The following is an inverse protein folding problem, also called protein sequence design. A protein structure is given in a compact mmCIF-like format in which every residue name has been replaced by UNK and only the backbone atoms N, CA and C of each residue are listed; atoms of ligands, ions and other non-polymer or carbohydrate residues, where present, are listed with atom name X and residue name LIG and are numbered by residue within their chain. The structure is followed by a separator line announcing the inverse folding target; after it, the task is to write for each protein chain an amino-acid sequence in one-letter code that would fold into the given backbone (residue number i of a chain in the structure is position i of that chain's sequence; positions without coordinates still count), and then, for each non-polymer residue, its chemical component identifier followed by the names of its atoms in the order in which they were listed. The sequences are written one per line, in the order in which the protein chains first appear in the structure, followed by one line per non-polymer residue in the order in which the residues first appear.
data_IF_943342980428
#
_entry.id   IF_943342980428
#
_cell.length_a   1.000
_cell.length_b   1.000
_cell.length_c   1.000
_cell.angle_alpha   90.00
_cell.angle_beta   90.00
_cell.angle_gamma   90.00
#
_symmetry.space_group_name_H-M   'P 1'
#
loop_
_entity.id
_entity.type
_entity.pdbx_description
1 polymer ?
#
# COMPACT_ATOMS: atom_id res chain seq x y z
N UNK A 1 34.18 23.11 25.06
CA UNK A 1 34.10 21.60 24.29
C UNK A 1 33.51 22.34 22.99
N UNK A 2 33.58 21.77 22.14
CA UNK A 2 33.59 22.17 20.51
C UNK A 2 32.46 21.60 20.23
N UNK A 3 30.95 22.46 18.74
CA UNK A 3 30.59 21.65 18.34
C UNK A 3 30.80 21.45 16.94
N UNK A 4 30.78 20.07 16.49
CA UNK A 4 31.37 19.40 15.61
C UNK A 4 30.44 19.21 14.55
N UNK A 5 29.06 18.98 15.03
CA UNK A 5 28.21 18.55 13.96
C UNK A 5 27.13 19.03 14.53
N UNK A 6 25.80 18.79 13.28
CA UNK A 6 24.48 19.67 13.66
C UNK A 6 23.53 17.99 12.94
N UNK A 7 22.34 17.98 13.94
CA UNK A 7 21.41 16.70 13.08
C UNK A 7 20.74 17.95 12.23
N UNK A 8 20.37 17.51 11.36
CA UNK A 8 19.11 17.90 9.75
C UNK A 8 17.97 17.30 10.28
N UNK A 9 17.19 17.75 10.12
CA UNK A 9 15.20 17.61 9.77
C UNK A 9 15.13 16.18 9.16
N UNK A 10 16.09 15.45 8.25
CA UNK A 10 16.41 14.04 8.02
C UNK A 10 17.22 13.03 9.00
N UNK A 11 17.43 13.78 10.18
CA UNK A 11 18.34 13.14 11.26
C UNK A 11 19.38 12.71 10.63
N UNK A 12 20.28 13.81 9.53
CA UNK A 12 21.47 13.05 9.28
C UNK A 12 22.32 14.09 9.77
N UNK A 13 23.49 13.34 9.63
CA UNK A 13 24.70 14.76 10.88
C UNK A 13 25.47 15.25 9.79
N UNK A 14 25.62 16.28 9.94
CA UNK A 14 26.32 17.06 8.50
C UNK A 14 27.59 18.11 9.75
N UNK A 15 28.86 18.44 9.43
CA UNK A 15 29.39 19.47 9.94
C UNK A 15 28.79 20.60 10.64
N UNK A 16 29.35 20.93 11.46
CA UNK A 16 28.93 22.86 12.07
C UNK A 16 29.39 23.94 11.07
N UNK A 17 28.70 24.57 10.68
CA UNK A 17 29.62 25.91 10.04
C UNK A 17 28.99 27.11 10.83
N UNK A 18 29.66 28.15 11.16
CA UNK A 18 29.08 28.87 12.28
C UNK A 18 28.41 29.98 11.00
N UNK A 19 29.19 30.31 9.79
CA UNK A 19 29.16 31.10 8.83
C UNK A 19 27.80 30.42 7.87
N UNK A 20 27.32 29.92 8.19
CA UNK A 20 25.81 29.25 7.92
C UNK A 20 24.42 30.08 8.68
N UNK A 21 24.77 30.06 9.88
CA UNK A 21 23.98 30.84 10.74
C UNK A 21 24.48 32.46 10.89
N UNK A 22 25.86 32.91 10.24
CA UNK A 22 25.76 34.45 10.52
C UNK A 22 25.07 34.93 8.62
N UNK A 23 25.38 34.03 7.77
CA UNK A 23 24.84 34.05 6.63
C UNK A 23 23.58 34.23 6.43
N UNK A 24 22.43 33.24 7.02
CA UNK A 24 21.57 33.41 7.70
C UNK A 24 20.80 34.67 8.33
N UNK A 25 21.56 34.72 9.23
CA UNK A 25 20.76 36.75 10.08
C UNK A 25 21.10 37.55 9.02
N UNK A 26 21.99 38.07 8.33
CA UNK A 26 22.82 38.62 7.56
C UNK A 26 21.55 38.59 6.09
N UNK A 27 21.07 37.44 5.48
CA UNK A 27 19.79 37.86 4.84
C UNK A 27 18.29 38.67 5.44
N UNK A 28 18.33 38.22 6.46
CA UNK A 28 17.18 38.69 7.26
C UNK A 28 17.57 40.39 8.04
N UNK A 29 18.83 40.38 8.27
CA UNK A 29 19.02 41.66 8.36
C UNK A 29 19.16 43.29 6.96
N UNK A 30 19.33 41.73 5.39
CA UNK A 30 19.52 42.83 4.53
C UNK A 30 18.30 43.34 3.86
N UNK A 31 17.23 41.75 4.45
CA UNK A 31 15.89 42.18 3.72
C UNK A 31 15.16 43.35 4.12
N UNK A 32 15.23 43.71 5.40
CA UNK A 32 14.79 45.21 6.20
C UNK A 32 15.57 46.82 6.03
N UNK A 33 16.81 46.22 5.81
CA UNK A 33 18.18 47.48 5.54
C UNK A 33 18.01 47.71 6.99
N UNK A 34 18.09 47.09 8.01
CA UNK A 34 18.86 47.08 9.16
C UNK A 34 20.16 46.22 9.52
N UNK A 35 20.76 46.84 9.81
CA UNK A 35 22.48 45.95 10.30
C UNK A 35 23.40 45.43 9.99
N UNK A 36 24.67 45.23 9.96
CA UNK A 36 25.85 45.08 8.86
C UNK A 36 26.16 43.45 9.35
N UNK A 37 26.83 43.19 8.37
CA UNK A 37 27.67 41.79 8.57
C UNK A 37 28.53 41.92 9.95
N UNK A 38 29.06 42.59 9.83
CA UNK A 38 29.59 42.39 11.69
C UNK A 38 28.75 42.35 12.31
N UNK A 39 27.23 42.84 12.74
CA UNK A 39 25.91 42.88 13.44
C UNK A 39 25.67 41.13 13.62
N UNK A 40 26.01 40.41 12.06
CA UNK A 40 25.04 39.46 12.13
C UNK A 40 26.32 38.33 12.62
N UNK A 41 27.75 38.28 12.29
CA UNK A 41 28.36 37.54 12.77
C UNK A 41 28.42 37.37 14.31
N UNK A 42 28.06 39.17 14.86
CA UNK A 42 28.11 39.21 16.29
C UNK A 42 26.83 38.19 16.92
N UNK A 43 25.83 38.47 16.46
CA UNK A 43 24.33 37.81 16.63
C UNK A 43 24.87 36.25 16.58
N UNK A 44 25.55 35.82 15.69
CA UNK A 44 25.64 33.76 15.42
C UNK A 44 26.52 33.65 16.33
N UNK A 45 27.71 34.70 16.83
CA UNK A 45 28.44 34.28 18.05
C UNK A 45 27.46 33.94 19.10
N UNK A 46 26.57 34.85 19.65
CA UNK A 46 25.96 34.20 20.78
C UNK A 46 25.05 32.90 20.70
N UNK A 47 24.76 32.76 19.73
CA UNK A 47 23.99 31.79 19.19
C UNK A 47 24.87 30.45 19.49
N UNK A 48 26.54 30.42 19.28
CA UNK A 48 27.15 30.12 19.66
C UNK A 48 27.78 29.21 20.40
N UNK A 49 27.80 30.39 21.52
CA UNK A 49 27.52 30.34 22.72
C UNK A 49 26.84 29.62 23.91
N UNK A 50 25.15 29.86 23.29
CA UNK A 50 24.17 29.05 24.29
C UNK A 50 24.01 27.54 23.69
N UNK A 51 25.28 27.31 22.23
CA UNK A 51 24.90 25.92 21.87
C UNK A 51 26.28 25.48 22.82
N UNK A 52 27.32 25.96 23.17
CA UNK A 52 28.20 25.38 24.05
C UNK A 52 27.92 25.05 25.38
N UNK A 53 27.17 25.94 26.01
CA UNK A 53 26.75 25.77 27.09
C UNK A 53 26.13 24.88 27.02
N UNK A 54 25.14 24.26 26.25
CA UNK A 54 24.59 23.19 26.36
C UNK A 54 24.74 22.22 26.28
N UNK A 55 26.02 22.31 25.46
CA UNK A 55 27.20 21.13 25.06
C UNK A 55 28.22 20.53 26.59
N UNK A 56 28.37 21.82 27.24
CA UNK A 56 29.15 21.60 28.45
C UNK A 56 28.27 21.08 29.49
N UNK A 57 26.96 20.91 29.57
CA UNK A 57 26.43 20.26 30.46
C UNK A 57 25.97 19.14 29.73
N UNK A 58 26.11 18.76 28.86
CA UNK A 58 25.85 17.43 28.12
C UNK A 58 26.59 16.70 26.83
N UNK A 59 27.74 16.01 27.06
CA UNK A 59 28.51 16.09 26.51
C UNK A 59 28.36 15.05 24.96
N UNK A 60 26.85 14.67 25.00
CA UNK A 60 26.43 13.67 23.85
C UNK A 60 25.66 14.69 23.05
N UNK A 61 25.48 15.81 23.88
CA UNK A 61 24.44 16.83 22.85
C UNK A 61 25.41 17.14 21.67
N UNK A 62 24.42 16.89 20.49
CA UNK A 62 24.21 17.48 19.12
C UNK A 62 23.49 18.27 18.74
N UNK A 63 23.14 19.61 18.86
CA UNK A 63 21.97 20.27 18.15
C UNK A 63 21.10 20.06 16.92
N UNK A 64 19.85 20.59 16.96
CA UNK A 64 19.12 20.30 15.90
C UNK A 64 18.93 21.60 14.57
N UNK A 65 18.65 21.50 13.67
CA UNK A 65 18.32 22.41 12.85
C UNK A 65 17.18 23.75 13.29
N UNK A 66 16.42 23.07 14.35
CA UNK A 66 15.30 23.64 14.86
C UNK A 66 15.30 24.24 15.99
N UNK A 67 16.40 23.74 16.90
CA UNK A 67 16.89 24.29 18.19
C UNK A 67 17.77 25.40 17.69
N UNK A 68 18.77 25.73 16.30
CA UNK A 68 20.09 26.53 16.19
C UNK A 68 18.96 27.95 15.60
N UNK A 69 17.22 27.67 15.17
CA UNK A 69 16.40 28.66 14.54
C UNK A 69 15.79 29.22 15.13
N UNK A 70 15.84 28.49 16.48
CA UNK A 70 14.67 29.26 18.12
C UNK A 70 15.86 29.33 18.17
N UNK A 71 16.86 29.09 18.30
CA UNK A 71 17.83 30.19 19.59
C UNK A 71 18.53 31.37 18.42
N UNK A 72 18.34 31.71 17.13
CA UNK A 72 18.27 32.70 16.23
C UNK A 72 17.39 33.69 16.61
N UNK A 73 16.15 33.43 17.14
CA UNK A 73 15.27 33.75 16.68
C UNK A 73 15.42 34.55 18.16
N UNK A 74 15.52 33.96 19.33
CA UNK A 74 15.39 34.39 20.27
C UNK A 74 16.48 35.69 20.63
N UNK A 75 17.59 35.06 20.18
CA UNK A 75 18.85 36.43 20.18
C UNK A 75 18.63 37.77 19.23
N UNK A 76 18.06 37.37 18.26
CA UNK A 76 17.49 38.49 17.05
C UNK A 76 16.40 39.37 17.72
N UNK A 77 15.31 38.46 18.46
CA UNK A 77 14.58 39.33 19.50
C UNK A 77 14.77 40.19 20.36
N UNK A 78 15.85 39.39 21.44
CA UNK A 78 16.82 40.36 22.28
C UNK A 78 17.23 41.09 22.08
N UNK A 79 18.49 40.89 20.64
CA UNK A 79 19.11 42.60 20.08
C UNK A 79 18.36 43.81 19.71
N UNK A 80 18.52 44.62 19.25
CA UNK A 80 18.22 45.67 18.61
C UNK A 80 17.71 45.84 17.17
N UNK A 81 17.67 44.60 16.75
CA UNK A 81 17.51 43.80 15.49
C UNK A 81 16.12 43.33 15.27
N UNK A 82 15.23 44.37 15.99
CA UNK A 82 13.61 43.61 16.11
C UNK A 82 12.87 43.38 14.90
N UNK A 83 13.06 43.89 13.62
CA UNK A 83 12.45 44.01 12.36
C UNK A 83 13.59 42.41 11.78
N UNK A 84 14.44 42.48 11.95
CA UNK A 84 15.06 41.40 11.05
C UNK A 84 14.59 40.44 11.74
N UNK A 85 14.61 40.06 13.44
CA UNK A 85 14.27 39.37 14.17
C UNK A 85 12.59 38.63 13.84
N UNK A 86 11.21 39.68 13.15
CA UNK A 86 10.32 39.28 12.50
C UNK A 86 10.69 38.79 10.75
N UNK A 87 11.16 39.42 10.11
CA UNK A 87 11.71 38.94 8.72
C UNK A 87 12.04 37.78 9.07
N UNK A 88 12.99 37.40 9.67
CA UNK A 88 13.60 36.07 10.43
C UNK A 88 12.47 34.53 10.41
N UNK A 89 11.80 34.91 11.52
CA UNK A 89 10.44 34.08 11.75
C UNK A 89 9.62 34.03 10.29
N UNK A 90 9.35 35.22 9.70
CA UNK A 90 8.40 34.95 8.71
C UNK A 90 9.10 34.08 7.58
N UNK A 91 10.53 34.17 7.41
CA UNK A 91 10.92 33.65 6.36
C UNK A 91 11.33 32.17 6.79
N UNK A 92 11.21 32.04 8.17
CA UNK A 92 11.53 30.46 8.23
C UNK A 92 10.26 30.14 8.36
N UNK A 93 8.95 30.30 8.38
CA UNK A 93 8.02 29.80 8.59
C UNK A 93 7.20 29.64 6.93
N UNK A 94 7.45 30.58 6.21
CA UNK A 94 7.25 30.26 4.89
C UNK A 94 8.07 29.66 3.90
N UNK A 95 9.44 28.93 4.52
CA UNK A 95 9.69 28.31 4.28
C UNK A 95 9.29 26.75 4.76
N UNK A 96 8.83 26.87 5.72
CA UNK A 96 8.80 25.45 6.29
C UNK A 96 7.12 25.06 5.68
N UNK A 97 6.04 26.38 5.61
CA UNK A 97 5.10 25.89 4.78
C UNK A 97 5.26 25.29 2.99
N UNK A 98 5.93 25.93 2.47
CA UNK A 98 6.81 25.51 1.00
C UNK A 98 7.53 24.38 1.54
N UNK A 99 7.91 24.12 2.46
CA UNK A 99 8.66 22.50 2.67
C UNK A 99 7.22 21.17 3.02
N UNK A 100 5.96 21.69 3.42
CA UNK A 100 5.27 21.24 3.85
C UNK A 100 5.01 19.99 2.20
N UNK A 101 5.27 19.05 2.24
CA UNK A 101 4.32 18.26 0.98
C UNK A 101 2.70 18.07 1.78
N UNK A 102 1.83 18.26 0.16
CA UNK A 102 0.34 18.04 -0.04
C UNK A 102 0.72 17.29 -0.68
N UNK A 103 0.01 15.79 -0.52
CA UNK A 103 0.02 15.11 -1.34
C UNK A 103 -1.03 14.99 -3.10
N UNK A 104 -2.14 15.90 -2.37
CA UNK A 104 -2.87 16.73 -3.21
C UNK A 104 -2.70 17.28 -4.33
N UNK A 105 -1.36 18.25 -3.90
CA UNK A 105 -0.68 20.18 -4.58
C UNK A 105 -0.51 18.48 -5.93
N UNK A 106 -0.51 19.42 -6.68
CA UNK A 106 0.33 19.50 -8.24
C UNK A 106 1.63 19.23 -8.17
N UNK A 107 2.17 18.73 -8.35
CA UNK A 107 3.58 18.96 -8.82
C UNK A 107 3.99 18.59 -10.47
N UNK A 108 4.75 19.88 -10.79
CA UNK A 108 4.86 19.89 -12.43
C UNK A 108 6.53 19.03 -12.84
N UNK A 109 7.26 19.52 -11.96
CA UNK A 109 9.03 18.89 -11.87
C UNK A 109 8.59 17.43 -11.94
N UNK A 110 9.27 16.55 -12.64
CA UNK A 110 9.49 15.48 -12.58
C UNK A 110 10.69 14.96 -11.09
N UNK A 111 11.48 15.71 -10.88
CA UNK A 111 12.73 15.51 -9.84
C UNK A 111 12.65 16.30 -9.31
N UNK A 112 12.96 17.04 -7.94
CA UNK A 112 13.06 15.42 -7.01
C UNK A 112 11.72 15.10 -7.35
N UNK A 113 11.48 13.45 -6.68
CA UNK A 113 10.34 12.96 -6.01
C UNK A 113 10.39 13.74 -4.40
N UNK A 114 8.79 13.66 -4.07
CA UNK A 114 8.54 14.49 -2.57
C UNK A 114 8.34 12.89 -1.88
N UNK A 115 8.43 11.80 -2.53
CA UNK A 115 7.67 10.34 -1.94
C UNK A 115 8.75 9.80 -2.50
N UNK A 116 9.31 9.34 -2.59
CA UNK A 116 10.26 8.68 -3.48
C UNK A 116 10.55 6.77 -2.90
N UNK A 117 9.97 6.88 -2.10
CA UNK A 117 9.57 5.23 -1.49
C UNK A 117 8.81 5.19 -2.11
N UNK A 118 7.61 5.59 -2.58
CA UNK A 118 6.32 5.46 -3.21
C UNK A 118 6.32 4.78 -4.73
N UNK A 119 7.47 5.29 -5.33
CA UNK A 119 8.20 4.96 -6.44
C UNK A 119 8.66 3.63 -6.42
N UNK A 120 9.27 2.44 -5.41
CA UNK A 120 9.46 1.49 -4.89
C UNK A 120 8.64 0.09 -5.41
N UNK A 121 7.31 0.62 -5.45
CA UNK A 121 6.10 -0.53 -5.76
C UNK A 121 6.22 -0.86 -7.55
N UNK A 122 6.64 0.24 -8.02
CA UNK A 122 7.26 0.15 -9.84
C UNK A 122 7.97 -0.83 -10.18
N UNK A 123 8.64 -0.91 -9.34
CA UNK A 123 9.96 -1.96 -10.01
C UNK A 123 9.29 -3.50 -8.78
N UNK A 124 8.28 -3.32 -7.49
CA UNK A 124 7.74 -4.74 -7.23
C UNK A 124 6.97 -5.08 -8.33
N UNK A 125 6.09 -4.71 -8.74
CA UNK A 125 4.99 -4.93 -9.64
C UNK A 125 6.15 -5.70 -10.88
N UNK A 126 7.13 -4.82 -11.18
CA UNK A 126 7.51 -5.42 -12.73
C UNK A 126 8.29 -6.72 -12.15
N UNK A 127 8.74 -6.94 -10.86
CA UNK A 127 9.51 -8.05 -10.70
C UNK A 127 8.12 -9.33 -10.15
N UNK A 128 7.28 -8.72 -9.91
CA UNK A 128 5.46 -10.10 -9.89
C UNK A 128 5.19 -10.20 -11.10
N UNK A 129 5.69 -9.56 -11.94
CA UNK A 129 4.81 -9.49 -13.26
C UNK A 129 5.00 -10.95 -14.04
N UNK A 130 3.57 -11.68 -14.44
CA UNK A 130 3.00 -12.43 -15.12
C UNK A 130 2.30 -12.20 -16.09
N UNK A 131 1.73 -13.34 -17.02
CA UNK A 131 0.68 -13.69 -17.58
C UNK A 131 0.04 -14.90 -18.00
N UNK A 132 -1.40 -15.08 -17.85
CA UNK A 132 -1.90 -16.34 -17.59
C UNK A 132 -1.51 -17.26 -18.67
N UNK A 133 -0.97 -17.40 -19.84
CA UNK A 133 -0.36 -17.69 -20.36
C UNK A 133 1.03 -18.47 -20.60
N UNK A 134 1.41 -18.04 -19.67
CA UNK A 134 2.61 -18.55 -18.92
C UNK A 134 2.28 -19.91 -18.03
N UNK A 135 1.64 -20.50 -17.23
CA UNK A 135 0.51 -21.69 -16.76
C UNK A 135 0.32 -22.62 -17.36
N UNK A 136 0.04 -23.57 -17.13
CA UNK A 136 -0.37 -24.78 -17.77
C UNK A 136 -1.93 -25.45 -16.87
N UNK A 137 -2.41 -25.47 -17.50
CA UNK A 137 -4.29 -25.76 -16.85
C UNK A 137 -4.51 -27.05 -17.35
N UNK A 138 -4.01 -28.24 -17.89
CA UNK A 138 -4.22 -28.78 -18.43
C UNK A 138 -4.71 -30.42 -17.28
N UNK A 139 -3.94 -30.14 -16.47
CA UNK A 139 -4.72 -31.34 -14.90
C UNK A 139 -5.59 -31.03 -14.46
N UNK A 140 -5.37 -29.04 -13.91
CA UNK A 140 -6.52 -28.77 -13.60
C UNK A 140 -7.63 -28.72 -13.98
N UNK A 141 -8.11 -28.82 -15.66
CA UNK A 141 -9.37 -29.02 -16.41
C UNK A 141 -9.83 -30.25 -15.68
N UNK A 142 -8.30 -31.31 -15.75
CA UNK A 142 -9.13 -32.86 -15.49
C UNK A 142 -9.29 -32.97 -13.90
N UNK A 143 -8.52 -32.27 -12.78
CA UNK A 143 -8.78 -32.58 -11.81
C UNK A 143 -10.20 -31.80 -11.30
N UNK A 144 -10.40 -30.65 -12.01
CA UNK A 144 -12.15 -30.05 -11.88
C UNK A 144 -13.15 -30.85 -12.56
N UNK A 145 -12.59 -31.64 -13.84
CA UNK A 145 -13.80 -32.20 -14.40
C UNK A 145 -14.40 -33.78 -14.03
N UNK A 146 -12.70 -34.66 -13.63
CA UNK A 146 -13.42 -36.24 -12.80
C UNK A 146 -12.76 -36.18 -11.86
N UNK A 147 -11.43 -35.27 -10.93
CA UNK A 147 -11.41 -35.77 -9.77
C UNK A 147 -11.59 -35.52 -8.25
N UNK A 148 -11.71 -33.65 -7.85
CA UNK A 148 -12.69 -33.40 -7.52
C UNK A 148 -14.32 -33.77 -6.82
N UNK A 149 -14.25 -34.57 -5.57
CA UNK A 149 -15.95 -34.76 -5.35
C UNK A 149 -16.35 -33.71 -5.77
N UNK A 150 -17.95 -33.67 -5.33
CA UNK A 150 -18.76 -32.91 -5.84
C UNK A 150 -19.04 -31.93 -5.10
N UNK A 151 -18.79 -32.00 -3.75
CA UNK A 151 -18.95 -30.92 -2.62
C UNK A 151 -17.51 -30.14 -3.04
N UNK A 152 -16.61 -30.39 -3.28
CA UNK A 152 -15.11 -29.90 -3.75
C UNK A 152 -15.07 -28.98 -4.84
N UNK A 153 -15.63 -29.43 -5.72
CA UNK A 153 -16.12 -28.71 -7.21
C UNK A 153 -16.81 -27.65 -6.74
N UNK A 154 -17.78 -27.98 -6.13
CA UNK A 154 -18.75 -26.66 -5.84
C UNK A 154 -17.63 -25.68 -4.79
N UNK A 155 -17.19 -25.71 -4.29
CA UNK A 155 -16.34 -25.09 -3.68
C UNK A 155 -15.07 -24.21 -4.61
N UNK A 156 -14.47 -25.13 -5.20
CA UNK A 156 -13.40 -24.72 -6.23
C UNK A 156 -14.41 -23.45 -7.27
N UNK A 157 -15.34 -24.16 -7.65
CA UNK A 157 -16.45 -23.61 -8.54
C UNK A 157 -16.88 -22.27 -7.74
N UNK A 158 -17.40 -21.97 -6.83
CA UNK A 158 -17.96 -20.85 -6.18
C UNK A 158 -16.84 -19.84 -5.85
N UNK A 159 -15.67 -20.14 -5.55
CA UNK A 159 -14.89 -19.58 -5.17
C UNK A 159 -14.13 -19.05 -6.32
N UNK A 160 -13.79 -19.76 -7.50
CA UNK A 160 -13.25 -19.11 -8.77
C UNK A 160 -14.53 -17.98 -9.42
N UNK A 161 -15.98 -18.27 -9.07
CA UNK A 161 -16.75 -16.94 -9.09
C UNK A 161 -16.60 -16.17 -8.34
N UNK A 162 -16.45 -15.75 -7.42
CA UNK A 162 -16.26 -14.81 -6.64
C UNK A 162 -15.02 -14.17 -6.52
N UNK A 163 -13.50 -14.77 -6.99
CA UNK A 163 -12.51 -14.09 -7.50
C UNK A 163 -13.00 -13.20 -8.85
N UNK A 164 -13.64 -13.64 -9.79
CA UNK A 164 -14.28 -13.32 -10.77
C UNK A 164 -14.87 -11.97 -10.55
N UNK A 165 -15.90 -11.95 -9.49
CA UNK A 165 -16.43 -10.87 -9.35
C UNK A 165 -15.89 -9.50 -9.36
N UNK A 166 -14.81 -9.90 -8.45
CA UNK A 166 -14.03 -8.60 -8.14
C UNK A 166 -13.12 -8.03 -8.91
N UNK A 167 -12.39 -8.86 -9.68
CA UNK A 167 -10.79 -9.07 -10.87
C UNK A 167 -11.60 -8.33 -12.15
N UNK A 168 -13.00 -8.57 -12.53
CA UNK A 168 -13.67 -8.15 -13.73
C UNK A 168 -13.98 -7.03 -13.74
N UNK A 169 -14.33 -6.26 -12.06
CA UNK A 169 -15.27 -5.27 -11.92
C UNK A 169 -14.47 -3.92 -11.50
N UNK A 170 -12.98 -3.71 -11.34
CA UNK A 170 -12.30 -3.11 -10.35
C UNK A 170 -11.50 -2.44 -11.06
N UNK A 171 -11.25 -1.72 -12.08
CA UNK A 171 -9.81 -1.49 -12.81
C UNK A 171 -9.41 -0.52 -12.68
N UNK A 172 -10.47 0.60 -12.55
CA UNK A 172 -10.44 2.37 -13.10
C UNK A 172 -9.73 2.20 -11.84
N UNK A 173 -9.71 2.28 -10.68
CA UNK A 173 -9.29 3.14 -9.44
C UNK A 173 -7.65 3.34 -9.36
N UNK A 174 -7.27 2.68 -9.73
CA UNK A 174 -5.42 2.71 -9.48
C UNK A 174 -5.08 3.92 -10.74
N UNK A 175 -5.84 3.43 -11.86
CA UNK A 175 -5.50 4.22 -13.25
C UNK A 175 -6.06 5.71 -13.25
N UNK A 176 -7.00 5.91 -12.47
CA UNK A 176 -7.66 7.40 -11.95
C UNK A 176 -6.86 7.68 -10.65
N UNK A 177 -6.05 7.30 -10.16
CA UNK A 177 -5.59 8.11 -8.52
C UNK A 177 -4.63 9.50 -9.28
N UNK A 178 -3.80 9.52 -10.58
CA UNK A 178 -3.32 10.82 -10.85
C UNK A 178 -4.59 11.71 -10.96
N UNK A 179 -5.70 11.66 -10.94
CA UNK A 179 -6.33 13.07 -11.24
C UNK A 179 -6.24 13.61 -9.47
N UNK A 180 -6.36 12.89 -8.85
CA UNK A 180 -6.61 13.21 -7.34
C UNK A 180 -5.03 13.28 -6.52
N UNK A 181 -4.32 12.62 -6.83
CA UNK A 181 -2.85 12.68 -6.45
C UNK A 181 -2.20 12.93 -7.81
N UNK A 182 -2.09 14.33 -7.74
CA UNK A 182 -0.98 14.16 -8.94
C UNK A 182 0.48 14.91 -8.87
N UNK A 183 1.09 13.83 -8.31
CA UNK A 183 2.60 13.32 -8.35
C UNK A 183 3.20 12.22 -9.23
N UNK A 184 4.07 12.52 -10.40
CA UNK A 184 4.36 11.80 -11.15
C UNK A 184 4.88 10.55 -10.63
N UNK A 185 5.57 10.31 -9.25
CA UNK A 185 5.86 8.99 -8.72
C UNK A 185 4.32 8.42 -8.67
N UNK A 186 3.86 8.80 -8.34
CA UNK A 186 1.79 8.08 -7.41
C UNK A 186 1.42 7.45 -9.48
N UNK A 187 1.57 8.51 -10.35
CA UNK A 187 1.42 8.34 -11.48
C UNK A 187 1.62 7.36 -12.14
N UNK A 188 3.19 7.03 -11.71
CA UNK A 188 3.77 5.47 -12.08
C UNK A 188 3.36 4.71 -11.63
N UNK A 189 2.83 4.37 -10.42
CA UNK A 189 2.35 3.46 -9.63
C UNK A 189 1.37 3.40 -9.94
N UNK A 190 0.37 4.22 -9.95
CA UNK A 190 -0.88 3.59 -10.83
C UNK A 190 -1.34 3.47 -12.06
N UNK A 191 -0.65 3.91 -13.12
CA UNK A 191 -0.32 3.37 -14.44
C UNK A 191 0.38 1.39 -14.29
N UNK A 192 1.33 1.72 -13.09
CA UNK A 192 1.71 0.05 -13.14
C UNK A 192 0.78 -0.51 -12.98
N UNK A 193 0.02 -0.44 -11.96
CA UNK A 193 -1.05 -1.13 -11.09
C UNK A 193 -2.37 -1.57 -12.12
N UNK A 194 -2.73 -0.56 -13.04
CA UNK A 194 -3.56 -0.25 -13.86
C UNK A 194 -3.23 -1.48 -14.97
N UNK A 195 -2.39 -1.77 -15.11
CA UNK A 195 -1.67 -2.74 -16.41
C UNK A 195 -1.46 -4.21 -15.14
N UNK A 196 -1.84 -4.20 -14.27
CA UNK A 196 -1.63 -5.72 -13.23
C UNK A 196 -2.68 -6.22 -13.19
N UNK A 197 -4.12 -5.39 -13.17
CA UNK A 197 -5.13 -5.59 -12.89
C UNK A 197 -5.74 -6.07 -14.52
N UNK A 198 -5.13 -5.44 -15.68
CA UNK A 198 -5.60 -6.10 -17.17
C UNK A 198 -5.32 -7.62 -16.97
N UNK A 199 -3.95 -7.68 -16.74
CA UNK A 199 -3.26 -9.44 -16.47
C UNK A 199 -4.53 -10.28 -15.38
N UNK A 200 -4.69 -9.16 -14.50
CA UNK A 200 -5.68 -10.10 -13.25
C UNK A 200 -6.86 -10.93 -14.26
N UNK A 201 -7.12 -9.65 -14.51
CA UNK A 201 -8.96 -9.72 -15.43
C UNK A 201 -8.97 -11.19 -16.72
N UNK A 202 -8.11 -10.95 -17.38
CA UNK A 202 -7.74 -11.72 -18.39
C UNK A 202 -7.33 -13.06 -18.09
N UNK A 203 -6.53 -13.22 -16.89
CA UNK A 203 -6.53 -14.53 -16.36
C UNK A 203 -7.78 -15.31 -15.92
N UNK A 204 -8.43 -14.40 -15.28
CA UNK A 204 -9.94 -14.94 -14.50
C UNK A 204 -10.76 -15.30 -15.71
N UNK A 205 -10.56 -14.55 -16.52
CA UNK A 205 -11.56 -14.66 -17.74
C UNK A 205 -11.10 -15.97 -18.75
N UNK A 206 -10.08 -16.07 -18.50
CA UNK A 206 -9.27 -17.21 -19.48
C UNK A 206 -9.59 -18.91 -18.61
N UNK A 207 -9.76 -18.69 -17.25
CA UNK A 207 -9.68 -19.95 -15.89
C UNK A 207 -11.83 -20.02 -15.95
N UNK A 208 -12.18 -19.00 -16.24
CA UNK A 208 -13.80 -18.97 -16.39
C UNK A 208 -14.24 -19.77 -17.83
N UNK A 209 -13.33 -19.61 -18.69
CA UNK A 209 -13.45 -19.86 -20.05
C UNK A 209 -13.61 -21.87 -20.12
N UNK A 210 -12.30 -22.08 -19.81
CA UNK A 210 -11.72 -23.17 -19.42
C UNK A 210 -12.31 -24.18 -19.24
N UNK A 211 -13.12 -24.17 -18.00
CA UNK A 211 -13.65 -24.31 -16.88
C UNK A 211 -14.71 -24.81 -17.18
N UNK A 212 -15.74 -23.72 -17.95
CA UNK A 212 -16.72 -23.64 -18.49
C UNK A 212 -18.00 -23.03 -17.48
N UNK A 213 -17.63 -21.99 -16.98
CA UNK A 213 -18.53 -20.64 -16.03
C UNK A 213 -18.72 -19.85 -16.17
N UNK A 214 -19.06 -20.11 -17.25
CA UNK A 214 -19.26 -18.61 -18.15
C UNK A 214 -20.95 -18.10 -17.85
N UNK A 215 -21.58 -19.16 -18.00
CA UNK A 215 -23.25 -19.06 -17.80
C UNK A 215 -23.66 -19.30 -16.70
N UNK A 216 -22.83 -19.57 -15.29
CA UNK A 216 -22.82 -19.14 -13.90
C UNK A 216 -22.20 -17.88 -13.10
N UNK A 217 -21.42 -17.13 -14.12
CA UNK A 217 -20.85 -16.22 -14.24
C UNK A 217 -21.80 -14.94 -13.95
N UNK A 218 -22.70 -15.49 -15.33
CA UNK A 218 -23.68 -14.66 -15.47
C UNK A 218 -24.51 -14.06 -15.18
N UNK A 219 -25.02 -15.74 -14.18
CA UNK A 219 -26.12 -15.52 -13.39
C UNK A 219 -25.96 -15.27 -11.57
N UNK A 220 -24.57 -14.82 -11.45
CA UNK A 220 -23.89 -14.83 -10.06
C UNK A 220 -24.53 -13.29 -9.42
N UNK A 221 -24.98 -12.26 -10.17
CA UNK A 221 -25.38 -10.96 -9.52
C UNK A 221 -27.01 -11.88 -8.82
N UNK A 222 -27.08 -13.03 -9.20
CA UNK A 222 -28.61 -13.42 -8.67
C UNK A 222 -28.62 -14.07 -6.87
N UNK A 223 -27.23 -14.23 -6.34
CA UNK A 223 -26.83 -14.77 -5.42
C UNK A 223 -26.73 -13.76 -4.55
N UNK A 224 -27.52 -13.68 -3.23
CA UNK A 224 -27.77 -12.84 -1.91
C UNK A 224 -26.32 -12.61 -1.02
N UNK A 225 -25.61 -13.53 -1.48
CA UNK A 225 -24.78 -13.16 -0.63
C UNK A 225 -23.53 -12.32 -1.61
N UNK A 226 -22.84 -12.60 -2.80
CA UNK A 226 -22.62 -12.00 -3.91
C UNK A 226 -23.39 -10.75 -3.62
N UNK A 227 -24.91 -10.19 -4.14
CA UNK A 227 -25.09 -8.78 -3.57
C UNK A 227 -24.68 -8.02 -2.45
N UNK A 228 -24.72 -8.73 -1.24
CA UNK A 228 -24.36 -8.30 0.06
C UNK A 228 -22.69 -7.71 -0.34
N UNK A 229 -21.85 -8.31 -0.27
CA UNK A 229 -20.79 -8.07 -0.96
C UNK A 229 -20.23 -7.06 -2.41
N UNK A 230 -21.13 -7.04 -3.15
CA UNK A 230 -21.56 -5.72 -3.91
C UNK A 230 -21.77 -4.93 -3.16
N UNK A 231 -22.57 -4.46 -2.25
CA UNK A 231 -22.99 -3.44 -2.14
C UNK A 231 -22.38 -2.97 -1.19
N UNK A 232 -21.49 -3.21 -0.34
CA UNK A 232 -19.75 -2.76 0.70
C UNK A 232 -18.70 -2.54 -0.18
N UNK A 233 -18.91 -3.41 -1.39
CA UNK A 233 -17.54 -2.58 -2.54
C UNK A 233 -17.96 -1.35 -3.43
N UNK A 234 -19.30 -1.41 -3.24
CA UNK A 234 -19.72 -0.21 -3.80
C UNK A 234 -20.00 1.54 -3.25
N UNK A 235 -19.93 1.06 -1.85
CA UNK A 235 -19.99 1.57 -0.53
C UNK A 235 -18.28 2.07 -0.48
N UNK A 236 -17.56 1.06 -0.28
CA UNK A 236 -16.26 2.17 -0.40
C UNK A 236 -15.45 2.44 -1.56
N UNK A 237 -15.99 2.43 -2.65
CA UNK A 237 -15.90 3.05 -3.62
C UNK A 237 -16.89 4.42 -4.46
N UNK A 238 -17.47 4.64 -3.33
CA UNK A 238 -18.61 5.45 -3.54
C UNK A 238 -18.17 7.12 -3.61
N UNK A 239 -16.56 7.24 -2.49
CA UNK A 239 -16.09 8.72 -2.91
C UNK A 239 -15.07 8.25 -4.06
N UNK A 240 -14.77 7.43 -4.41
CA UNK A 240 -13.05 7.51 -5.76
C UNK A 240 -13.40 8.70 -6.03
N UNK A 241 -14.65 9.23 -6.57
CA UNK A 241 -14.22 10.53 -7.44
C UNK A 241 -14.64 11.78 -7.01
N UNK A 242 -14.27 11.80 -5.81
CA UNK A 242 -15.01 13.09 -5.03
C UNK A 242 -14.94 14.49 -5.23
N UNK A 243 -13.57 15.18 -5.89
CA UNK A 243 -13.21 16.31 -5.89
C UNK A 243 -12.88 16.59 -3.79
N UNK A 244 -13.73 15.92 -3.40
CA UNK A 244 -13.13 16.55 -1.74
C UNK A 244 -12.10 15.31 -1.54
N UNK A 245 -10.55 16.05 -0.60
CA UNK A 245 -9.47 15.30 -0.69
C UNK A 245 -9.61 14.44 0.28
N UNK A 246 -10.42 14.44 1.59
CA UNK A 246 -11.35 13.88 2.95
C UNK A 246 -12.07 12.31 2.60
N UNK A 247 -12.95 12.83 1.41
CA UNK A 247 -13.72 11.79 0.95
C UNK A 247 -13.45 11.06 0.32
N UNK A 248 -12.29 11.44 -0.92
CA UNK A 248 -11.28 10.51 -1.01
C UNK A 248 -10.14 9.89 -0.42
N UNK A 249 -9.73 10.25 0.17
CA UNK A 249 -8.18 9.27 1.00
C UNK A 249 -9.26 8.46 1.77
N UNK A 250 -10.84 8.61 1.95
CA UNK A 250 -11.73 7.63 2.92
C UNK A 250 -12.35 6.16 1.73
N UNK A 251 -11.74 6.91 0.19
CA UNK A 251 -12.54 5.91 -0.25
C UNK A 251 -11.68 5.15 -0.58
N UNK A 252 -9.38 5.68 -0.96
CA UNK A 252 -8.33 5.54 -0.64
C UNK A 252 -8.32 3.98 -0.24
N UNK A 253 -8.56 4.18 1.63
CA UNK A 253 -8.24 3.51 2.65
C UNK A 253 -9.16 2.63 2.42
N UNK A 254 -10.94 3.05 2.34
CA UNK A 254 -11.53 1.71 2.05
C UNK A 254 -11.12 0.45 1.40
N UNK A 255 -10.76 1.25 -0.01
CA UNK A 255 -10.29 0.04 -1.08
C UNK A 255 -8.98 -0.47 -0.75
N UNK A 256 -7.98 -0.02 -0.17
CA UNK A 256 -6.64 -0.76 0.07
C UNK A 256 -6.70 -1.62 0.87
N UNK A 257 -7.59 -1.35 2.49
CA UNK A 257 -7.24 -2.05 3.77
C UNK A 257 -8.63 -3.13 3.45
N UNK A 258 -9.80 -3.36 2.40
CA UNK A 258 -10.90 -4.08 2.86
C UNK A 258 -11.07 -4.70 1.55
N UNK A 259 -10.78 -3.80 -0.13
CA UNK A 259 -11.00 -4.98 -0.95
C UNK A 259 -9.58 -5.54 -1.65
N UNK A 260 -8.73 -4.56 -1.28
CA UNK A 260 -7.12 -5.03 -1.99
C UNK A 260 -6.72 -6.08 -1.18
N UNK A 261 -6.51 -5.74 0.36
CA UNK A 261 -5.87 -6.94 1.25
C UNK A 261 -6.74 -7.81 1.95
N UNK A 262 -7.97 -7.71 1.65
CA UNK A 262 -8.97 -8.83 2.28
C UNK A 262 -9.69 -9.66 1.09
N UNK A 263 -11.11 -8.81 0.49
CA UNK A 263 -11.83 -9.23 0.12
C UNK A 263 -11.37 -11.05 -1.08
N UNK A 264 -10.46 -10.58 -1.84
CA UNK A 264 -10.06 -12.13 -2.34
C UNK A 264 -9.62 -13.23 -1.43
N UNK A 265 -8.61 -12.30 -0.31
CA UNK A 265 -7.42 -13.63 0.54
C UNK A 265 -8.35 -14.80 0.78
N UNK A 266 -9.86 -15.23 1.26
CA UNK A 266 -10.31 -16.28 1.60
C UNK A 266 -10.46 -17.10 0.37
N UNK A 267 -10.65 -16.82 -0.77
CA UNK A 267 -10.77 -17.52 -1.90
C UNK A 267 -9.04 -17.65 -2.40
N UNK A 268 -8.35 -17.42 -2.50
CA UNK A 268 -6.69 -17.39 -2.53
C UNK A 268 -6.21 -18.50 -1.63
N UNK A 269 -6.78 -18.26 -0.31
CA UNK A 269 -6.35 -19.44 0.42
C UNK A 269 -7.44 -20.80 0.44
N UNK A 270 -8.19 -21.08 -0.49
CA UNK A 270 -8.74 -22.46 -0.42
C UNK A 270 -8.36 -22.74 -1.55
N UNK A 271 -8.08 -21.81 -2.95
CA UNK A 271 -7.52 -22.53 -3.85
C UNK A 271 -5.70 -23.21 -3.47
N UNK A 272 -5.10 -22.30 -2.63
CA UNK A 272 -4.14 -22.36 -2.45
C UNK A 272 -3.73 -24.31 -1.79
N UNK A 273 -5.10 -24.67 -0.97
CA UNK A 273 -5.13 -25.13 0.42
C UNK A 273 -5.65 -26.54 -0.42
N UNK A 274 -6.54 -26.35 -1.78
CA UNK A 274 -6.40 -27.74 -2.84
C UNK A 274 -5.44 -27.77 -2.79
N UNK A 275 -4.31 -27.39 -3.68
CA UNK A 275 -2.90 -27.37 -3.61
C UNK A 275 -2.15 -28.02 -3.30
N UNK A 276 -1.91 -27.64 -1.79
CA UNK A 276 -1.11 -28.16 -0.58
C UNK A 276 -1.75 -29.27 -0.21
N UNK A 277 -3.14 -29.54 0.04
CA UNK A 277 -3.47 -30.35 0.76
C UNK A 277 -3.67 -31.69 -0.10
N UNK A 278 -3.83 -31.82 -1.51
CA UNK A 278 -4.37 -32.82 -2.31
C UNK A 278 -3.68 -32.74 -3.46
N UNK A 279 -2.84 -31.88 -3.82
CA UNK A 279 -1.61 -31.71 -5.38
C UNK A 279 -2.38 -31.73 -6.27
N UNK A 280 -3.47 -30.86 -6.21
CA UNK A 280 -4.19 -30.72 -7.22
C UNK A 280 -4.26 -29.01 -7.34
N UNK A 281 -4.92 -29.16 -8.89
CA UNK A 281 -5.06 -27.55 -9.33
C UNK A 281 -3.65 -26.43 -9.16
N UNK A 282 -2.59 -27.29 -9.68
CA UNK A 282 -1.52 -26.70 -9.36
C UNK A 282 -1.25 -25.54 -10.89
N UNK A 283 -1.90 -25.13 -11.88
CA UNK A 283 -1.66 -24.14 -12.88
C UNK A 283 -2.65 -23.06 -12.07
N UNK A 284 -3.55 -23.46 -11.68
CA UNK A 284 -4.64 -22.36 -11.05
C UNK A 284 -4.26 -22.01 -9.52
N UNK A 285 -3.78 -22.67 -8.97
CA UNK A 285 -2.55 -22.78 -7.49
C UNK A 285 -1.94 -21.87 -7.82
N UNK A 286 -0.95 -21.84 -9.38
CA UNK A 286 0.39 -20.58 -9.29
C UNK A 286 -0.20 -19.30 -9.60
N UNK A 287 -1.34 -19.01 -10.41
CA UNK A 287 -1.92 -17.78 -10.89
C UNK A 287 -2.40 -17.38 -9.94
N UNK A 288 -3.35 -18.09 -8.43
CA UNK A 288 -4.08 -17.39 -7.35
C UNK A 288 -2.15 -17.20 -6.45
N UNK A 289 -1.22 -17.56 -6.59
CA UNK A 289 -0.19 -17.24 -5.88
C UNK A 289 0.16 -15.60 -6.61
N UNK A 290 0.54 -15.89 -7.46
CA UNK A 290 1.25 -14.69 -8.29
C UNK A 290 0.32 -13.72 -8.32
N UNK A 291 -1.24 -13.40 -8.13
CA UNK A 291 -2.39 -12.51 -8.13
C UNK A 291 -2.10 -11.86 -6.45
N UNK A 292 -1.92 -12.70 -5.63
CA UNK A 292 -1.89 -12.81 -4.32
C UNK A 292 -0.98 -11.45 -4.13
N UNK A 293 0.25 -11.80 -4.64
CA UNK A 293 1.59 -10.86 -4.19
C UNK A 293 1.13 -10.27 -4.88
N UNK A 294 0.52 -9.43 -6.17
CA UNK A 294 0.41 -8.23 -6.44
C UNK A 294 -0.96 -7.37 -5.90
N UNK A 295 -1.76 -8.10 -5.54
CA UNK A 295 -2.47 -7.48 -4.04
C UNK A 295 -2.08 -7.40 -2.96
N UNK A 296 -1.00 -8.62 -2.45
CA UNK A 296 -0.34 -7.78 -1.57
C UNK A 296 0.13 -6.14 -1.39
N UNK A 297 0.87 -6.01 -2.87
CA UNK A 297 1.82 -5.03 -3.21
C UNK A 297 1.03 -4.06 -3.20
N UNK A 298 -0.50 -3.77 -4.07
CA UNK A 298 -1.42 -2.67 -4.05
C UNK A 298 -1.97 -2.21 -2.57
N UNK A 299 -2.35 -2.89 -1.74
CA UNK A 299 -2.83 -2.39 -0.55
C UNK A 299 -1.30 -2.37 0.44
N UNK A 300 -0.42 -2.85 0.37
CA UNK A 300 0.62 -1.81 0.82
C UNK A 300 0.69 -0.37 0.24
N UNK A 301 0.75 -0.05 -0.77
CA UNK A 301 1.08 1.10 -1.44
C UNK A 301 -0.09 1.81 -0.60
N UNK A 302 -1.18 1.48 -0.39
CA UNK A 302 -2.32 2.19 -0.06
C UNK A 302 -2.13 2.46 1.64
N UNK A 303 -1.77 1.46 2.29
CA UNK A 303 -1.54 1.72 3.61
C UNK A 303 0.24 2.69 3.58
N UNK A 304 0.78 2.87 2.85
CA UNK A 304 2.05 4.09 3.03
C UNK A 304 0.97 5.44 1.99
N UNK A 305 0.12 5.42 1.65
CA UNK A 305 -0.61 6.84 1.33
C UNK A 305 -1.31 6.90 2.31
N UNK A 306 -1.87 6.40 2.97
CA UNK A 306 -2.78 6.64 4.27
C UNK A 306 -1.72 7.30 5.38
N UNK A 307 -1.06 6.67 5.77
CA UNK A 307 0.28 6.77 6.96
C UNK A 307 0.17 8.43 6.52
N UNK A 308 1.00 8.56 4.70
CA UNK A 308 1.77 9.98 4.33
C UNK A 308 0.39 11.33 4.82
N UNK A 309 -1.37 11.05 4.32
CA UNK A 309 -2.28 11.45 4.41
C UNK A 309 -2.66 11.68 6.65
N UNK A 310 -2.20 10.57 7.10
CA UNK A 310 -2.37 10.96 8.57
C UNK A 310 -1.47 11.99 8.78
N UNK A 311 -0.01 11.91 8.42
CA UNK A 311 1.15 12.67 9.14
C UNK A 311 1.07 14.03 8.32
N UNK A 312 -0.10 14.38 7.12
CA UNK A 312 -0.25 15.88 6.62
C UNK A 312 -1.54 16.05 7.14
N UNK A 313 -2.02 15.57 7.27
CA UNK A 313 -3.90 15.93 7.75
C UNK A 313 -4.68 15.20 8.89
N UNK A 314 -3.78 15.24 10.28
CA UNK A 314 -3.91 14.59 11.53
C UNK A 314 -5.22 14.72 11.71
N UNK A 315 -6.04 16.34 11.34
CA UNK A 315 -7.06 16.59 12.19
C UNK A 315 -8.56 15.85 11.19
N UNK A 316 -8.31 14.93 10.49
CA UNK A 316 -9.06 14.05 9.55
C UNK A 316 -9.32 12.58 10.53
N UNK A 317 -8.11 12.19 11.12
CA UNK A 317 -8.49 10.91 11.93
C UNK A 317 -8.51 10.76 13.05
N UNK A 318 -9.40 11.57 13.76
CA UNK A 318 -10.35 11.54 14.31
C UNK A 318 -10.88 10.10 15.34
N UNK A 319 -10.96 10.35 16.48
CA UNK A 319 -11.84 8.95 17.59
C UNK A 319 -13.01 8.63 16.43
N UNK A 320 -13.99 9.54 16.29
CA UNK A 320 -14.96 9.35 15.61
C UNK A 320 -14.97 8.79 14.11
N UNK A 321 -13.59 9.08 13.43
CA UNK A 321 -13.38 8.21 12.00
C UNK A 321 -12.85 6.72 12.06
N UNK A 322 -12.23 6.60 13.36
CA UNK A 322 -11.72 5.53 13.59
C UNK A 322 -12.71 4.63 13.66
N UNK A 323 -13.88 5.10 14.67
CA UNK A 323 -14.84 4.00 15.10
C UNK A 323 -16.23 3.68 14.00
N UNK A 324 -15.87 4.73 12.68
CA UNK A 324 -16.37 4.31 11.46
C UNK A 324 -15.82 3.39 10.57
N UNK A 325 -14.23 3.19 10.74
CA UNK A 325 -13.51 2.64 9.61
C UNK A 325 -13.76 1.41 10.61
N UNK A 326 -13.64 1.19 11.70
CA UNK A 326 -14.02 0.00 12.52
C UNK A 326 -15.43 -0.64 12.26
N UNK A 327 -16.14 0.09 11.92
CA UNK A 327 -17.95 -0.85 12.24
C UNK A 327 -17.81 -1.13 10.66
N UNK A 328 -16.72 -0.06 9.32
CA UNK A 328 -17.31 -1.01 7.74
C UNK A 328 -16.51 -2.47 8.18
N UNK A 329 -15.12 -1.89 8.93
CA UNK A 329 -14.58 -3.26 8.96
C UNK A 329 -15.27 -4.70 9.58
N UNK A 330 -16.66 -4.35 10.13
CA UNK A 330 -17.49 -5.17 10.39
C UNK A 330 -18.52 -5.58 9.42
N UNK A 331 -18.87 -4.83 8.87
CA UNK A 331 -19.78 -4.99 7.79
C UNK A 331 -18.98 -5.90 6.50
N UNK A 332 -18.10 -5.34 6.28
CA UNK A 332 -17.06 -6.36 5.27
C UNK A 332 -16.62 -7.61 5.69
N UNK A 333 -16.88 -7.77 7.00
CA UNK A 333 -16.07 -8.98 7.69
C UNK A 333 -17.76 -9.98 7.46
N UNK A 334 -18.90 -9.51 7.83
CA UNK A 334 -19.88 -10.40 7.66
C UNK A 334 -20.32 -10.14 6.42
N UNK A 335 -20.24 -9.76 5.16
CA UNK A 335 -20.53 -9.78 4.06
C UNK A 335 -19.59 -10.80 3.19
N UNK A 336 -17.82 -11.05 3.55
CA UNK A 336 -16.83 -12.26 2.85
C UNK A 336 -17.32 -13.56 4.17
N UNK A 337 -17.91 -13.20 5.46
CA UNK A 337 -18.56 -14.66 5.63
C UNK A 337 -19.13 -14.94 4.84
N UNK A 338 -20.41 -14.33 4.80
CA UNK A 338 -21.58 -14.84 3.81
C UNK A 338 -21.23 -15.39 2.50
N UNK A 339 -20.00 -14.68 1.94
CA UNK A 339 -19.75 -15.64 0.85
C UNK A 339 -18.63 -17.32 1.08
N UNK A 340 -17.84 -16.78 2.25
CA UNK A 340 -17.19 -18.02 2.48
C UNK A 340 -18.74 -19.25 2.70
N UNK A 341 -19.53 -18.80 3.48
CA UNK A 341 -20.86 -19.99 3.67
C UNK A 341 -21.67 -19.94 2.04
N UNK A 342 -21.59 -19.16 1.52
CA UNK A 342 -22.18 -19.44 0.17
C UNK A 342 -20.78 -20.24 -0.96
N UNK A 343 -19.62 -20.65 -0.71
CA UNK A 343 -18.56 -21.28 -1.03
C UNK A 343 -19.00 -22.53 -0.63
N UNK A 344 -19.27 -22.56 0.66
CA UNK A 344 -19.21 -23.83 1.05
C UNK A 344 -20.43 -24.50 1.21
N UNK A 345 -21.64 -23.99 0.53
CA UNK A 345 -22.94 -24.42 0.48
C UNK A 345 -23.45 -25.62 0.59
N UNK A 346 -22.75 -26.50 -0.48
CA UNK A 346 -22.70 -27.93 -0.57
C UNK A 346 -21.70 -29.10 0.21
N UNK A 347 -21.16 -28.62 1.13
CA UNK A 347 -20.22 -28.80 2.47
C UNK A 347 -19.01 -28.33 2.66
N UNK A 348 -18.10 -28.50 3.68
CA UNK A 348 -17.32 -27.65 4.49
C UNK A 348 -15.78 -28.91 3.63
N UNK A 349 -14.58 -28.47 3.94
CA UNK A 349 -13.64 -29.12 3.60
C UNK A 349 -12.81 -29.33 4.73
N UNK A 350 -12.59 -31.17 4.47
CA UNK A 350 -12.00 -31.43 6.16
C UNK A 350 -10.38 -30.86 6.36
N UNK A 351 -9.92 -30.46 5.34
CA UNK A 351 -8.38 -29.97 5.41
C UNK A 351 -9.02 -28.25 5.41
N UNK A 352 -9.64 -27.61 5.14
CA UNK A 352 -10.09 -26.02 5.49
C UNK A 352 -11.29 -25.97 6.04
N UNK A 353 -11.78 -26.55 7.08
CA UNK A 353 -13.05 -25.76 7.77
C UNK A 353 -13.37 -24.65 7.58
N UNK A 354 -14.36 -24.36 7.54
CA UNK A 354 -14.80 -22.65 7.46
C UNK A 354 -14.75 -21.77 8.57
N UNK A 355 -14.35 -22.38 10.35
CA UNK A 355 -14.10 -21.72 11.28
C UNK A 355 -12.69 -21.18 11.09
N UNK A 356 -11.47 -22.18 10.56
CA UNK A 356 -9.77 -21.88 10.06
C UNK A 356 -10.54 -20.47 8.93
N UNK A 357 -10.55 -20.26 7.58
CA UNK A 357 -11.14 -19.27 7.01
C UNK A 357 -11.43 -18.23 7.14
N UNK A 358 -12.63 -18.30 8.90
CA UNK A 358 -13.23 -16.98 9.24
C UNK A 358 -12.08 -16.55 10.45
N UNK A 359 -11.36 -16.85 10.88
CA UNK A 359 -10.13 -16.77 12.09
C UNK A 359 -9.44 -16.33 10.73
N UNK A 360 -8.79 -16.39 10.21
CA UNK A 360 -7.77 -16.22 8.92
C UNK A 360 -8.30 -14.67 8.18
N UNK A 361 -9.37 -14.34 7.86
CA UNK A 361 -10.49 -13.10 7.78
C UNK A 361 -10.24 -12.03 8.91
N UNK A 362 -10.75 -12.72 10.12
CA UNK A 362 -10.76 -11.75 11.74
C UNK A 362 -9.29 -10.82 11.61
N UNK A 363 -7.99 -12.45 10.99
CA UNK A 363 -6.72 -11.94 11.62
C UNK A 363 -6.50 -10.52 10.39
N UNK A 364 -6.74 -10.72 9.05
CA UNK A 364 -6.44 -10.00 7.95
C UNK A 364 -7.18 -8.58 8.21
N UNK A 365 -8.01 -8.68 8.92
CA UNK A 365 -9.01 -7.37 8.89
C UNK A 365 -7.97 -6.80 10.22
N UNK A 366 -7.82 -7.07 10.93
CA UNK A 366 -6.95 -6.63 12.21
C UNK A 366 -5.88 -6.27 11.81
N UNK A 367 -4.98 -7.05 11.23
CA UNK A 367 -3.55 -6.77 10.77
C UNK A 367 -3.87 -5.29 9.47
N UNK A 368 -5.00 -5.20 8.95
CA UNK A 368 -5.47 -3.58 8.05
C UNK A 368 -5.71 -3.00 9.04
N UNK A 369 -6.14 -2.91 10.12
CA UNK A 369 -6.73 -1.67 10.90
C UNK A 369 -5.43 -1.43 12.08
N UNK A 370 -4.06 -2.07 12.47
CA UNK A 370 -3.34 -2.07 12.58
C UNK A 370 -2.03 -1.48 11.87
N UNK A 371 -2.27 -1.35 11.01
CA UNK A 371 -1.17 -1.02 9.77
C UNK A 371 -1.34 0.60 10.09
N UNK A 372 -2.55 1.15 9.73
CA UNK A 372 -2.88 2.42 9.73
C UNK A 372 -2.90 2.87 11.55
N UNK A 373 -2.66 2.65 12.52
CA UNK A 373 -2.93 2.62 13.82
C UNK A 373 -4.03 2.64 14.51
N UNK A 374 -4.90 2.03 14.07
CA UNK A 374 -6.48 1.81 14.91
C UNK A 374 -6.44 0.12 15.43
N UNK A 375 -7.20 0.57 16.23
CA UNK A 375 -7.29 -0.72 17.15
C UNK A 375 -7.72 -2.10 16.56
N UNK A 376 -7.34 -3.23 17.10
CA UNK A 376 -8.11 -4.47 16.42
C UNK A 376 -9.79 -4.39 17.48
N UNK A 377 -10.26 -5.33 16.17
CA UNK A 377 -11.71 -5.53 16.52
C UNK A 377 -12.53 -6.71 16.70
N UNK A 378 -11.28 -7.68 16.37
CA UNK A 378 -12.14 -9.02 16.10
C UNK A 378 -10.90 -10.09 17.15
N UNK A 379 -11.77 -10.60 18.23
CA UNK A 379 -10.14 -11.56 18.88
C UNK A 379 -10.79 -12.39 18.38
N UNK A 380 -9.30 -12.98 18.20
CA UNK A 380 -8.82 -14.11 17.40
C UNK A 380 -8.41 -15.19 17.99
N UNK A 381 -8.79 -16.58 17.83
CA UNK A 381 -8.47 -18.03 18.18
C UNK A 381 -7.35 -17.84 17.15
N UNK A 382 -5.72 -17.67 18.38
CA UNK A 382 -4.49 -18.10 17.52
C UNK A 382 -4.20 -19.50 17.04
N UNK A 383 -5.04 -20.42 17.32
CA UNK A 383 -4.86 -22.00 16.70
C UNK A 383 -5.29 -21.62 15.70
N UNK A 384 -6.53 -21.73 15.55
CA UNK A 384 -6.95 -21.28 14.09
C UNK A 384 -6.03 -21.08 12.80
N UNK A 385 -5.87 -19.71 13.36
CA UNK A 385 -4.61 -18.91 12.58
C UNK A 385 -3.52 -19.79 12.26
N UNK A 386 -3.09 -20.02 13.11
CA UNK A 386 -1.60 -20.94 12.84
C UNK A 386 -2.03 -21.69 11.93
N UNK A 387 -3.18 -22.42 11.72
CA UNK A 387 -3.28 -23.24 10.94
C UNK A 387 -3.12 -22.94 9.16
N UNK A 388 -3.29 -21.73 9.11
CA UNK A 388 -2.99 -21.00 7.71
C UNK A 388 -1.85 -20.34 7.75
N UNK A 389 -0.97 -20.47 8.42
CA UNK A 389 0.55 -19.48 8.50
C UNK A 389 1.18 -19.70 7.39
N UNK A 390 1.28 -21.01 6.79
CA UNK A 390 1.80 -21.40 5.73
C UNK A 390 1.33 -20.63 4.39
N UNK A 391 0.14 -19.59 4.51
CA UNK A 391 -0.35 -19.06 3.79
C UNK A 391 0.36 -17.87 3.20
N UNK A 392 0.51 -17.14 4.04
CA UNK A 392 1.27 -16.00 4.52
C UNK A 392 2.97 -16.10 4.62
N UNK A 393 3.54 -17.49 4.63
CA UNK A 393 4.72 -18.05 4.19
C UNK A 393 4.97 -18.12 2.86
N UNK A 394 3.92 -18.37 1.83
CA UNK A 394 4.13 -18.91 0.35
C UNK A 394 3.75 -17.26 -0.45
N UNK A 395 3.29 -16.40 0.07
CA UNK A 395 3.22 -14.98 -0.11
C UNK A 395 4.36 -13.75 0.15
N UNK A 396 4.83 -13.74 1.57
CA UNK A 396 5.83 -12.94 1.73
C UNK A 396 6.86 -13.46 1.66
N UNK A 397 7.45 -15.06 1.08
CA UNK A 397 8.20 -15.81 0.90
C UNK A 397 9.04 -15.55 -0.33
N UNK A 398 9.81 -14.09 -0.61
CA UNK A 398 10.52 -14.21 -1.78
C UNK A 398 11.22 -15.50 -1.51
N UNK A 399 11.20 -16.47 -1.99
CA UNK A 399 12.27 -17.12 -2.32
C UNK A 399 13.60 -16.99 -3.00
N UNK A 400 14.41 -16.31 -2.30
CA UNK A 400 15.59 -15.75 -2.89
C UNK A 400 16.59 -17.08 -3.02
N UNK A 401 15.99 -18.69 -3.32
CA UNK A 401 16.02 -19.73 -3.70
C UNK A 401 15.61 -20.74 -5.11
N UNK A 402 15.17 -20.04 -5.61
CA UNK A 402 13.93 -21.27 -6.84
C UNK A 402 13.84 -20.06 -8.37
N UNK A 403 14.70 -19.20 -8.65
CA UNK A 403 14.67 -18.19 -9.21
C UNK A 403 15.47 -18.92 -10.79
N UNK A 404 16.31 -20.03 -10.27
CA UNK A 404 17.07 -21.11 -11.36
C UNK A 404 16.86 -22.23 -11.01
N UNK A 405 15.78 -22.69 -10.47
CA UNK A 405 15.24 -24.11 -10.35
C UNK A 405 13.85 -24.20 -11.21
N UNK A 406 12.75 -23.13 -11.58
CA UNK A 406 11.95 -23.28 -12.48
C UNK A 406 12.70 -22.54 -13.75
N UNK A 407 13.40 -22.15 -14.08
CA UNK A 407 14.16 -21.42 -15.38
C UNK A 407 14.66 -22.64 -15.99
N UNK A 408 14.49 -24.12 -16.17
CA UNK A 408 14.85 -24.57 -16.76
C UNK A 408 13.65 -25.42 -17.42
N UNK A 409 12.39 -24.88 -18.38
CA UNK A 409 12.64 -25.16 -19.83
C UNK A 409 11.94 -24.07 -20.53
N UNK A 410 12.52 -23.74 -21.10
CA UNK A 410 11.98 -23.05 -23.18
C UNK A 410 12.92 -21.37 -23.18
N UNK A 411 13.85 -21.67 -23.70
CA UNK A 411 14.73 -20.86 -24.61
C UNK A 411 14.02 -21.90 -25.93
N UNK A 412 12.91 -20.84 -26.67
CA UNK A 412 12.95 -20.98 -28.25
C UNK A 412 12.24 -19.84 -28.17
N UNK A 413 12.58 -19.22 -28.50
CA UNK A 413 12.14 -17.57 -29.24
C UNK A 413 12.07 -18.22 -30.78
N UNK A 414 10.54 -18.30 -30.75
CA UNK A 414 9.97 -19.00 -32.62
C UNK A 414 10.14 -19.86 -32.89
N UNK A 415 8.88 -21.02 -32.04
CA UNK A 415 7.83 -21.98 -33.18
C UNK A 415 6.84 -21.45 -33.65
N UNK A 416 6.68 -21.23 -34.37
CA UNK A 416 5.51 -21.06 -35.33
C UNK A 416 4.54 -22.07 -35.22
N UNK A 417 3.08 -22.26 -34.53
CA UNK A 417 2.27 -23.53 -34.80
C UNK A 417 2.55 -24.11 -35.93
N UNK A 418 2.83 -25.50 -36.31
CA UNK A 418 2.24 -25.88 -37.70
C UNK A 418 1.01 -26.11 -37.59
N UNK A 419 0.50 -25.90 -38.76
CA UNK A 419 -0.87 -26.14 -39.29
C UNK A 419 -1.12 -27.15 -39.89
N UNK A 420 -2.08 -27.76 -39.76
CA UNK A 420 -2.80 -29.05 -40.88
C UNK A 420 -1.82 -28.65 -42.44
N UNK A 421 -2.08 -27.58 -42.52
CA UNK A 421 -1.30 -27.11 -44.33
C UNK A 421 -0.07 -27.09 -44.31
N UNK A 422 0.67 -27.20 -43.22
CA UNK A 422 2.23 -27.43 -43.41
C UNK A 422 2.56 -29.09 -43.51
N UNK A 423 2.02 -29.69 -43.25
CA UNK A 423 1.74 -31.31 -43.56
C UNK A 423 1.36 -32.04 -44.55
N UNK A 424 1.36 -30.92 -46.08
CA UNK A 424 0.59 -31.89 -46.77
C UNK A 424 1.21 -30.94 -48.39
#
# INVERSE_FOLDING_TARGET
MEIKHILKRDYSTKPFHLEKISGAIQKAMDAVGTGTEQNAQDVAFSVYQTLLDRKNNDNDYVPTIEEVQDIVETELMQSKFKEAAKAYILYRNKQSEKRQSDLFEKRINLKPYEYPHLYEYVPAIRHSYWIHSEFNFTSDIQDFKSRLSDTERSAIKNTMLAISQIEVAVKSFWGDLYHRIPKPEIGSVGSTFAESEVRHADAYSHLLEILGLNSEFKELKKKPAIMKRVRYLETALKNSRSEDDREYAESVLLFSLFIEHVSLFSQFLIIMAFNKHKNMLKGISNVVEATSKEEQIHGDFGIDLIKILKEENPEWFTDEYHKSIQEMCKEAFEAEKEVVDWIFEDGELDFLPKAVVNEFLKNRFNNSLESIGIDKIFDIDQNLVLETEWFDDEIIGTKHGDFFVKRSINYSKRSQSITSDDLF
#
